data_IF_016993510230
#
_entry.id   IF_016993510230
#
_cell.length_a   1.000
_cell.length_b   1.000
_cell.length_c   1.000
_cell.angle_alpha   90.00
_cell.angle_beta   90.00
_cell.angle_gamma   90.00
#
_symmetry.space_group_name_H-M   'P 1'
#
loop_
_entity.id
_entity.type
_entity.pdbx_description
1 polymer ?
#
# COMPACT_ATOMS: atom_id res chain seq x y z
N UNK A 1 0.26 -17.18 -13.01
CA UNK A 1 -0.21 -17.51 -11.58
C UNK A 1 -1.04 -15.92 -11.35
N UNK A 2 -2.23 -15.97 -11.03
CA UNK A 2 -3.87 -14.62 -11.23
C UNK A 2 -2.67 -14.02 -9.86
N UNK A 3 -1.95 -12.35 -10.11
CA UNK A 3 -2.26 -11.47 -9.64
C UNK A 3 -3.56 -10.83 -9.03
N UNK A 4 -3.81 -10.40 -7.50
CA UNK A 4 -4.48 -9.70 -7.06
C UNK A 4 -5.22 -8.88 -7.85
N UNK A 5 -4.84 -7.98 -9.05
CA UNK A 5 -5.51 -7.45 -9.81
C UNK A 5 -6.10 -8.60 -10.78
N UNK A 6 -5.95 -9.37 -11.16
CA UNK A 6 -6.57 -10.02 -12.13
C UNK A 6 -7.81 -10.86 -11.20
N UNK A 7 -7.72 -11.31 -9.97
CA UNK A 7 -8.04 -11.71 -8.69
C UNK A 7 -9.53 -10.71 -8.62
N UNK A 8 -9.25 -9.68 -8.78
CA UNK A 8 -9.96 -8.98 -8.81
C UNK A 8 -11.43 -7.68 -9.81
N UNK A 9 -10.57 -8.28 -11.17
CA UNK A 9 -10.77 -7.74 -12.52
C UNK A 9 -9.93 -6.44 -12.55
N UNK A 10 -9.10 -6.57 -12.33
CA UNK A 10 -8.69 -4.78 -12.53
C UNK A 10 -7.70 -4.70 -13.13
N UNK A 11 -7.38 -3.34 -13.51
CA UNK A 11 -5.94 -3.64 -13.99
C UNK A 11 -5.05 -3.10 -13.29
N UNK A 12 -3.48 -3.61 -13.87
CA UNK A 12 -2.48 -3.76 -12.96
C UNK A 12 -1.89 -2.39 -12.56
N UNK A 13 -2.86 -1.19 -12.19
CA UNK A 13 -1.97 -0.14 -12.04
C UNK A 13 -1.97 0.62 -10.24
N UNK A 14 -0.86 1.48 -10.37
CA UNK A 14 -1.03 2.27 -9.00
C UNK A 14 -2.00 3.47 -9.13
N UNK A 15 -2.37 4.19 -9.85
CA UNK A 15 -3.46 5.07 -10.15
C UNK A 15 -4.78 4.05 -10.08
N UNK A 16 -5.08 3.62 -9.38
CA UNK A 16 -6.11 2.75 -9.02
C UNK A 16 -7.11 3.29 -8.15
N UNK A 17 -7.87 3.65 -8.74
CA UNK A 17 -9.72 4.20 -7.99
C UNK A 17 -10.13 3.75 -6.67
N UNK A 18 -10.60 4.29 -5.75
CA UNK A 18 -11.16 3.46 -4.08
C UNK A 18 -12.41 3.13 -4.85
N UNK A 19 -13.38 3.77 -5.37
CA UNK A 19 -14.74 3.71 -5.64
C UNK A 19 -14.74 1.74 -6.16
N UNK A 20 -13.73 2.25 -7.35
CA UNK A 20 -13.67 0.38 -8.72
C UNK A 20 -13.03 -0.12 -7.58
N UNK A 21 -11.99 -0.37 -7.21
CA UNK A 21 -11.94 -1.27 -5.96
C UNK A 21 -12.58 -1.69 -5.56
N UNK A 22 -13.79 -1.30 -4.53
CA UNK A 22 -14.61 -1.79 -3.15
C UNK A 22 -15.35 -2.18 -4.21
N UNK A 23 -15.92 -1.91 -5.17
CA UNK A 23 -17.05 -2.18 -5.99
C UNK A 23 -16.83 -3.49 -6.35
N UNK A 24 -15.43 -3.84 -7.12
CA UNK A 24 -14.68 -5.09 -7.39
C UNK A 24 -14.78 -6.07 -6.16
N UNK A 25 -14.00 -6.05 -5.16
CA UNK A 25 -14.26 -6.32 -3.92
C UNK A 25 -15.49 -7.41 -3.77
N UNK A 26 -16.57 -6.43 -3.79
CA UNK A 26 -17.38 -7.11 -2.93
C UNK A 26 -18.19 -7.66 -4.06
N UNK A 27 -18.16 -7.12 -5.51
CA UNK A 27 -18.67 -8.43 -6.35
C UNK A 27 -17.80 -9.47 -6.47
N UNK A 28 -16.47 -9.75 -6.41
CA UNK A 28 -15.44 -11.12 -5.93
C UNK A 28 -16.32 -11.81 -4.49
N UNK A 29 -16.40 -10.77 -3.52
CA UNK A 29 -16.77 -11.54 -1.97
C UNK A 29 -18.35 -12.29 -2.47
N UNK A 30 -19.19 -11.71 -2.95
CA UNK A 30 -20.09 -11.86 -3.20
C UNK A 30 -20.58 -13.37 -4.08
N UNK A 31 -19.87 -13.67 -4.87
CA UNK A 31 -19.54 -15.17 -5.21
C UNK A 31 -19.37 -16.10 -5.13
N UNK A 32 -18.08 -15.62 -3.51
CA UNK A 32 -17.51 -17.14 -2.76
C UNK A 32 -18.33 -16.59 -1.70
N UNK A 33 -19.11 -16.26 -1.43
CA UNK A 33 -20.35 -15.87 0.06
C UNK A 33 -20.38 -16.91 0.68
N UNK A 34 -20.21 -17.85 2.03
CA UNK A 34 -20.67 -19.32 2.17
C UNK A 34 -21.87 -19.65 2.30
N UNK A 35 -22.97 -18.50 2.28
CA UNK A 35 -23.92 -18.66 2.39
C UNK A 35 -24.53 -18.98 1.16
N UNK A 36 -23.99 -18.91 -0.19
CA UNK A 36 -24.25 -19.77 -1.50
C UNK A 36 -23.51 -21.18 -1.08
N UNK A 37 -23.05 -21.81 -0.96
CA UNK A 37 -22.35 -22.85 -0.44
C UNK A 37 -22.69 -23.23 0.83
N UNK A 38 -24.04 -22.97 1.25
CA UNK A 38 -24.41 -23.57 2.73
C UNK A 38 -24.84 -25.17 2.42
N UNK A 39 -25.76 -25.23 1.05
CA UNK A 39 -26.10 -26.96 0.71
C UNK A 39 -24.67 -27.67 0.06
N UNK A 40 -23.65 -27.33 -0.28
CA UNK A 40 -22.61 -27.81 -1.38
C UNK A 40 -21.52 -28.25 0.11
N UNK A 41 -20.90 -29.41 -0.39
CA UNK A 41 -20.21 -30.08 0.47
C UNK A 41 -18.49 -29.65 0.91
N UNK A 42 -18.29 -30.34 1.53
CA UNK A 42 -16.85 -29.59 3.15
C UNK A 42 -15.94 -29.52 1.96
N UNK A 43 -15.73 -30.34 0.80
CA UNK A 43 -15.11 -29.88 -0.27
C UNK A 43 -14.91 -28.52 -0.93
N UNK A 44 -16.62 -28.34 -1.34
CA UNK A 44 -16.68 -26.98 -2.06
C UNK A 44 -16.48 -25.80 -1.08
N UNK A 45 -17.19 -26.21 -0.01
CA UNK A 45 -16.84 -25.30 1.30
C UNK A 45 -15.68 -24.85 1.80
N UNK A 46 -14.69 -25.90 1.82
CA UNK A 46 -13.01 -25.42 1.94
C UNK A 46 -12.88 -24.70 0.69
N UNK A 47 -12.95 -24.71 -0.61
CA UNK A 47 -12.51 -23.90 -1.68
C UNK A 47 -13.01 -22.63 -1.70
N UNK A 48 -14.23 -22.33 -1.11
CA UNK A 48 -14.88 -21.54 -1.11
C UNK A 48 -14.15 -20.43 -0.33
N UNK A 49 -13.80 -20.82 0.88
CA UNK A 49 -13.04 -20.38 2.02
C UNK A 49 -11.71 -19.75 1.81
N UNK A 50 -10.78 -20.40 0.97
CA UNK A 50 -9.81 -20.22 0.44
C UNK A 50 -9.85 -18.87 -0.15
N UNK A 51 -11.11 -19.20 -1.89
CA UNK A 51 -11.11 -18.05 -2.43
C UNK A 51 -11.39 -16.52 -1.83
N UNK A 52 -12.03 -16.58 -0.92
CA UNK A 52 -12.90 -15.72 0.44
C UNK A 52 -11.54 -15.08 1.08
N UNK A 53 -10.73 -15.77 1.31
CA UNK A 53 -9.29 -15.37 2.28
C UNK A 53 -8.74 -14.45 1.06
N UNK A 54 -8.56 -15.04 -0.35
CA UNK A 54 -7.69 -14.94 -1.34
C UNK A 54 -7.96 -13.11 -1.61
N UNK A 55 -9.29 -13.35 -2.29
CA UNK A 55 -9.98 -12.25 -2.20
C UNK A 55 -9.90 -10.96 -0.88
N UNK A 56 -9.92 -11.24 -0.31
CA UNK A 56 -9.56 -10.07 1.32
C UNK A 56 -8.39 -9.49 1.05
N UNK A 57 -7.06 -11.07 1.20
CA UNK A 57 -6.00 -10.25 1.20
C UNK A 57 -5.74 -9.80 -0.25
N UNK A 58 -6.16 -9.88 -1.12
CA UNK A 58 -6.09 -8.71 -2.94
C UNK A 58 -6.71 -7.46 -2.56
N UNK A 59 -7.77 -6.99 -1.54
CA UNK A 59 -8.66 -5.83 -1.35
C UNK A 59 -7.53 -5.17 -0.35
N UNK A 60 -6.84 -5.94 0.56
CA UNK A 60 -5.95 -5.39 1.35
C UNK A 60 -4.74 -4.85 0.86
N UNK A 61 -4.16 -5.46 0.07
CA UNK A 61 -2.67 -4.80 -0.64
C UNK A 61 -3.14 -4.25 -1.41
N UNK A 62 -4.19 -4.03 -2.41
CA UNK A 62 -4.59 -3.07 -2.86
C UNK A 62 -5.33 -1.65 -2.89
N UNK A 63 -5.70 -1.68 -1.74
CA UNK A 63 -6.29 -0.35 -1.13
C UNK A 63 -5.04 0.21 -0.35
N UNK A 64 -4.34 0.01 0.39
CA UNK A 64 -2.89 0.77 0.82
C UNK A 64 -2.16 1.16 -0.69
N UNK A 65 -1.69 1.93 -0.31
CA UNK A 65 -0.48 3.04 -1.82
C UNK A 65 0.57 2.19 -1.21
N UNK A 66 0.72 2.24 0.12
CA UNK A 66 1.95 2.09 -0.16
C UNK A 66 2.71 0.22 -0.37
N UNK A 67 1.38 -0.68 0.17
CA UNK A 67 1.31 -2.33 -0.40
C UNK A 67 1.04 -2.11 -1.85
N UNK A 68 0.46 -1.35 -2.41
CA UNK A 68 -0.30 -1.49 -3.77
C UNK A 68 1.15 -1.36 -4.39
N UNK A 69 1.77 -0.25 -4.30
CA UNK A 69 2.88 -0.10 -4.91
C UNK A 69 4.30 -1.34 -4.84
N UNK A 70 4.38 -1.51 -3.28
CA UNK A 70 5.42 -2.70 -3.40
C UNK A 70 4.84 -4.11 -3.98
N UNK A 71 3.64 -4.54 -4.67
CA UNK A 71 2.85 -5.28 -5.04
C UNK A 71 3.44 -5.48 -6.48
N UNK A 72 2.99 -3.88 -7.13
CA UNK A 72 3.48 -3.84 -8.49
C UNK A 72 4.65 -4.24 -8.86
N UNK A 73 5.80 -3.62 -8.12
CA UNK A 73 7.14 -3.57 -8.27
C UNK A 73 7.49 -5.42 -7.98
N UNK A 74 7.08 -5.90 -6.94
CA UNK A 74 7.33 -7.67 -7.30
C UNK A 74 6.98 -8.03 -8.20
N UNK A 75 5.40 -8.16 -8.80
CA UNK A 75 5.22 -8.59 -9.78
C UNK A 75 5.50 -8.34 -10.73
N UNK A 76 6.67 -6.88 -11.32
CA UNK A 76 7.85 -6.77 -11.74
C UNK A 76 8.98 -7.32 -11.86
N UNK A 77 9.46 -8.16 -11.06
CA UNK A 77 10.89 -8.67 -10.22
C UNK A 77 11.25 -7.57 -9.61
N UNK A 78 10.74 -6.59 -9.16
CA UNK A 78 11.60 -5.71 -8.36
C UNK A 78 11.50 -5.14 -7.13
N UNK A 79 11.05 -6.67 -6.26
CA UNK A 79 10.80 -6.82 -4.90
C UNK A 79 11.45 -5.54 -4.08
N UNK A 80 11.12 -5.03 -3.07
CA UNK A 80 11.43 -3.66 -2.19
C UNK A 80 12.41 -4.28 -1.05
N UNK A 81 11.83 -5.52 -1.04
CA UNK A 81 12.71 -6.17 0.21
C UNK A 81 13.99 -7.21 -0.43
N UNK A 82 14.20 -7.09 -1.69
CA UNK A 82 15.61 -7.61 -2.12
C UNK A 82 17.31 -7.18 -1.69
N UNK A 83 17.79 -7.87 -1.27
CA UNK A 83 19.02 -7.38 -0.57
C UNK A 83 19.91 -6.64 -0.88
N UNK A 84 20.08 -7.03 -2.19
CA UNK A 84 20.95 -6.15 -3.46
C UNK A 84 20.05 -4.68 -3.40
N UNK A 85 19.54 -3.92 -2.68
CA UNK A 85 18.49 -2.52 -2.93
C UNK A 85 18.37 -1.72 -2.07
N UNK A 86 19.56 -1.59 -1.33
CA UNK A 86 19.35 -1.19 -0.01
C UNK A 86 19.70 0.27 0.27
N UNK A 87 20.02 0.48 -1.00
CA UNK A 87 20.52 2.02 -0.99
C UNK A 87 19.32 3.04 -0.92
N UNK A 88 19.59 4.00 -0.09
CA UNK A 88 18.14 5.17 0.20
C UNK A 88 18.84 6.25 -0.41
N UNK A 89 18.40 7.34 -0.70
CA UNK A 89 18.66 8.49 -0.74
C UNK A 89 19.39 9.04 -0.07
N UNK A 90 20.10 9.59 -0.04
CA UNK A 90 20.84 10.48 1.29
C UNK A 90 20.39 11.88 1.95
N UNK A 91 19.66 12.24 0.82
CA UNK A 91 18.71 13.68 1.06
C UNK A 91 17.54 12.72 1.73
N UNK A 92 16.93 11.94 1.59
CA UNK A 92 15.79 11.37 2.08
C UNK A 92 16.00 11.09 3.90
N UNK A 93 16.95 10.14 3.48
CA UNK A 93 17.83 10.36 4.94
C UNK A 93 17.80 11.00 5.95
N UNK A 94 18.26 12.28 5.48
CA UNK A 94 18.12 13.78 6.10
C UNK A 94 16.71 14.16 6.62
N UNK A 95 16.02 14.30 5.37
CA UNK A 95 14.73 14.44 6.12
C UNK A 95 13.84 13.85 7.30
N UNK A 96 14.45 12.40 7.13
CA UNK A 96 14.01 11.35 7.90
C UNK A 96 14.34 11.72 9.37
N UNK A 97 15.92 12.02 9.26
CA UNK A 97 16.01 12.52 10.73
C UNK A 97 15.93 13.76 11.27
N UNK A 98 15.21 14.54 10.13
CA UNK A 98 14.63 15.85 10.50
C UNK A 98 13.29 15.82 11.21
N UNK A 99 12.79 14.92 10.69
CA UNK A 99 11.08 14.83 10.99
C UNK A 99 10.92 13.96 12.49
N UNK A 100 12.45 13.28 12.74
CA UNK A 100 12.08 12.24 14.25
C UNK A 100 12.79 13.45 14.81
N UNK A 101 13.42 14.33 14.77
CA UNK A 101 14.09 15.34 15.35
C UNK A 101 12.47 15.96 15.94
N UNK A 102 11.41 16.83 15.02
CA UNK A 102 11.20 17.11 15.20
C UNK A 102 9.24 16.87 16.17
N UNK A 103 8.97 15.21 15.78
CA UNK A 103 7.97 14.54 16.45
C UNK A 103 8.68 14.95 17.80
N UNK A 104 10.28 14.46 18.31
CA UNK A 104 10.12 14.03 19.68
C UNK A 104 10.22 15.91 20.27
N UNK A 105 10.43 16.59 19.42
CA UNK A 105 10.22 18.27 19.68
C UNK A 105 9.08 18.55 20.30
N UNK A 106 7.58 18.00 19.24
CA UNK A 106 6.45 18.22 19.45
C UNK A 106 5.89 17.36 20.43
N UNK A 107 6.23 16.47 20.82
CA UNK A 107 5.71 15.94 21.88
C UNK A 107 4.98 16.59 22.69
N UNK A 108 3.63 16.29 22.99
CA UNK A 108 2.75 16.87 23.91
C UNK A 108 2.31 18.23 23.34
N UNK A 109 2.77 18.58 22.06
CA UNK A 109 1.95 19.83 21.58
C UNK A 109 1.14 19.07 20.28
N UNK A 110 0.06 19.35 20.44
CA UNK A 110 -1.11 18.60 19.09
C UNK A 110 -0.83 19.33 18.16
N UNK A 111 -0.61 20.86 18.06
CA UNK A 111 -0.57 22.09 17.09
C UNK A 111 0.43 21.69 16.32
N UNK A 112 2.01 21.41 17.18
CA UNK A 112 2.91 21.51 15.98
C UNK A 112 2.86 19.66 15.81
N UNK A 113 2.53 18.69 15.98
CA UNK A 113 2.14 16.92 15.50
C UNK A 113 1.57 17.52 14.68
N UNK A 114 0.14 18.33 14.55
CA UNK A 114 -0.44 18.68 13.38
C UNK A 114 0.18 19.18 12.31
N UNK A 115 1.20 20.17 12.77
CA UNK A 115 1.86 20.75 11.57
C UNK A 115 2.82 20.07 11.13
N UNK A 116 3.62 19.20 11.50
CA UNK A 116 4.28 18.06 11.31
C UNK A 116 4.05 16.65 10.47
N UNK A 117 2.32 16.52 10.73
CA UNK A 117 1.84 15.63 10.00
C UNK A 117 1.79 16.05 8.75
N UNK A 118 0.65 17.43 8.70
CA UNK A 118 0.80 17.97 7.48
C UNK A 118 1.92 18.49 6.14
N UNK A 119 2.91 18.27 6.75
CA UNK A 119 4.44 18.35 6.04
C UNK A 119 4.49 17.54 5.31
N UNK A 120 4.44 16.15 6.39
CA UNK A 120 4.71 14.46 5.86
C UNK A 120 3.95 14.16 5.11
N UNK A 121 2.28 14.51 5.26
CA UNK A 121 1.22 13.92 4.03
C UNK A 121 1.26 14.82 2.92
N UNK A 122 2.13 16.18 2.63
CA UNK A 122 2.48 16.69 1.45
C UNK A 122 3.80 16.04 0.86
N UNK A 123 4.85 15.73 1.10
CA UNK A 123 6.01 14.55 1.03
C UNK A 123 5.02 13.49 0.68
N UNK A 124 4.13 12.76 1.01
CA UNK A 124 3.55 11.55 0.58
C UNK A 124 2.76 11.67 -0.62
N UNK A 125 2.26 12.88 -0.76
CA UNK A 125 1.31 13.27 -1.77
C UNK A 125 2.36 12.94 -3.20
N UNK A 126 3.85 14.35 -2.83
CA UNK A 126 4.51 14.18 -4.07
C UNK A 126 5.36 12.76 -4.21
N UNK A 127 5.44 11.66 -3.23
CA UNK A 127 5.69 10.63 -3.71
C UNK A 127 4.81 9.40 -4.44
N UNK A 128 3.53 9.91 -4.15
CA UNK A 128 2.74 9.10 -5.34
C UNK A 128 2.16 9.43 -6.15
N UNK A 129 2.51 10.53 -6.62
CA UNK A 129 2.86 11.78 -8.20
C UNK A 129 3.61 10.44 -9.11
N UNK A 130 5.12 11.04 -7.98
CA UNK A 130 5.89 10.25 -8.94
C UNK A 130 6.27 8.45 -8.52
N UNK A 131 6.14 7.66 -7.83
CA UNK A 131 5.27 6.16 -7.88
C UNK A 131 4.09 6.25 -9.30
N UNK A 132 3.01 7.28 -9.48
CA UNK A 132 2.24 6.73 -10.51
C UNK A 132 2.72 6.85 -12.07
N UNK A 133 3.67 8.38 -11.98
CA UNK A 133 4.90 8.13 -13.38
C UNK A 133 5.03 7.01 -13.47
N UNK A 134 6.15 6.68 -12.59
CA UNK A 134 7.32 5.61 -12.56
C UNK A 134 6.72 4.25 -12.93
N UNK A 135 5.28 3.73 -11.79
CA UNK A 135 4.74 2.34 -12.09
C UNK A 135 3.79 2.50 -13.46
N UNK A 136 3.25 3.72 -13.25
CA UNK A 136 2.05 3.86 -14.82
C UNK A 136 2.53 3.60 -16.27
N UNK A 137 3.42 4.70 -15.88
CA UNK A 137 3.59 5.46 -17.54
C UNK A 137 4.84 5.13 -17.76
N UNK A 138 5.89 4.82 -16.99
CA UNK A 138 7.51 4.59 -17.56
C UNK A 138 7.87 3.43 -17.43
N UNK A 139 7.50 2.37 -16.21
CA UNK A 139 7.21 0.81 -15.76
C UNK A 139 8.89 1.30 -15.42
N UNK A 140 9.51 2.02 -14.76
CA UNK A 140 10.43 2.01 -14.01
C UNK A 140 10.31 1.36 -13.06
N UNK A 141 10.29 0.38 -12.46
CA UNK A 141 10.53 -0.86 -11.52
C UNK A 141 11.45 -0.71 -10.62
N UNK A 142 12.55 -0.65 -11.20
CA UNK A 142 13.82 -0.07 -10.29
C UNK A 142 13.77 1.06 -9.21
N UNK A 143 13.82 2.33 -9.99
CA UNK A 143 13.13 3.64 -9.36
C UNK A 143 12.44 3.71 -8.78
N UNK A 144 11.10 2.65 -9.07
CA UNK A 144 9.87 2.92 -8.52
C UNK A 144 10.39 2.37 -6.94
N UNK A 145 10.58 1.21 -7.20
CA UNK A 145 10.77 0.12 -5.86
C UNK A 145 12.03 0.70 -4.66
N UNK A 146 12.71 2.12 -5.17
CA UNK A 146 13.09 2.84 -3.79
C UNK A 146 12.49 4.17 -3.71
N UNK A 147 11.64 4.34 -4.30
CA UNK A 147 10.22 5.67 -3.90
C UNK A 147 9.47 4.68 -2.78
N UNK A 148 9.55 3.54 -3.10
CA UNK A 148 8.01 2.36 -2.31
C UNK A 148 8.83 2.78 -0.80
N UNK A 149 10.08 2.65 -0.66
CA UNK A 149 10.80 2.54 0.38
C UNK A 149 10.69 3.69 1.26
N UNK A 150 11.34 4.32 0.71
CA UNK A 150 10.85 5.73 1.48
C UNK A 150 9.08 6.06 1.87
N UNK A 151 7.98 5.64 1.18
CA UNK A 151 6.72 5.90 1.11
C UNK A 151 6.47 4.76 2.69
N UNK A 152 7.36 3.97 3.04
CA UNK A 152 7.26 2.87 4.11
C UNK A 152 7.64 3.56 5.01
N UNK A 153 8.51 4.28 4.90
CA UNK A 153 9.15 5.20 6.24
C UNK A 153 7.71 6.28 6.40
N UNK A 154 7.29 7.20 4.93
CA UNK A 154 6.12 7.81 5.66
C UNK A 154 5.56 7.58 6.30
N UNK A 155 4.63 6.13 5.60
CA UNK A 155 3.45 5.72 6.56
C UNK A 155 3.67 5.55 8.04
N UNK A 156 4.97 4.97 8.25
CA UNK A 156 5.45 4.87 9.34
C UNK A 156 5.49 5.91 10.61
N UNK A 157 5.91 6.89 9.80
CA UNK A 157 5.89 8.38 10.67
C UNK A 157 4.87 8.57 10.97
N UNK A 158 4.05 8.65 10.15
CA UNK A 158 2.59 9.20 10.17
C UNK A 158 1.78 8.30 11.31
N UNK A 159 1.92 6.67 11.25
CA UNK A 159 1.29 6.23 12.23
C UNK A 159 1.42 6.86 13.62
N UNK A 160 2.61 7.08 13.74
CA UNK A 160 3.37 7.47 15.01
C UNK A 160 2.51 8.28 15.89
N UNK A 161 3.02 9.63 14.10
CA UNK A 161 2.12 11.25 14.77
C UNK A 161 0.81 10.56 15.51
N UNK A 162 -0.09 10.04 14.51
CA UNK A 162 -1.59 9.52 14.78
C UNK A 162 -1.93 9.02 16.19
N UNK A 163 -0.74 8.32 16.40
CA UNK A 163 -1.15 7.78 17.77
C UNK A 163 -0.69 8.61 19.06
N UNK A 164 -0.19 9.82 18.48
CA UNK A 164 -0.11 10.73 19.67
C UNK A 164 -1.04 11.77 20.12
N UNK A 165 -1.70 12.32 18.98
CA UNK A 165 -2.30 13.15 18.48
C UNK A 165 -3.90 12.55 19.01
N UNK A 166 -4.13 11.07 18.99
CA UNK A 166 -5.20 10.41 19.56
C UNK A 166 -5.58 10.09 20.92
#
# INVERSE_FOLDING_TARGET
MDSYFSLLNLAPTFALDADALERAWREASARVHPDRFATASAAEKRVAMQWASRINQAYEVLRKPVKRAAYLCELAGHSVDAENNTRMDTAFLMKQMQWREELEEAAGDATALQALKTTIDAEEQALERCLTELLDSKKDYATASEKVRQLMFITKIQQEIQSLIA
#
